data_IF_992537352007
#
_entry.id   IF_992537352007
#
_cell.length_a   1.000
_cell.length_b   1.000
_cell.length_c   1.000
_cell.angle_alpha   90.00
_cell.angle_beta   90.00
_cell.angle_gamma   90.00
#
_symmetry.space_group_name_H-M   'P 1'
#
loop_
_entity.id
_entity.type
_entity.pdbx_description
1 polymer ?
#
# COMPACT_ATOMS: atom_id res chain seq x y z
N UNK A 1 4.57 44.44 47.27
CA UNK A 1 4.35 44.75 46.08
C UNK A 1 5.09 43.68 45.18
N UNK A 2 6.63 43.03 45.70
CA UNK A 2 7.29 41.80 45.04
C UNK A 2 6.27 40.91 45.13
N UNK A 3 5.47 40.53 45.62
CA UNK A 3 4.59 38.90 45.05
C UNK A 3 3.66 39.36 44.38
N UNK A 4 2.88 40.10 43.92
CA UNK A 4 1.93 40.60 42.58
C UNK A 4 2.98 40.25 41.28
N UNK A 5 4.04 40.32 41.29
CA UNK A 5 4.90 40.59 40.27
C UNK A 5 5.50 38.92 39.84
N UNK A 6 6.07 38.49 40.83
CA UNK A 6 5.85 36.74 40.38
C UNK A 6 4.61 36.16 40.00
N UNK A 7 3.27 36.31 40.65
CA UNK A 7 2.31 35.61 40.42
C UNK A 7 2.16 35.81 38.52
N UNK A 8 2.02 37.53 38.46
CA UNK A 8 1.76 37.41 37.12
C UNK A 8 2.41 36.90 36.39
N UNK A 9 4.13 36.86 36.53
CA UNK A 9 4.95 36.30 35.72
C UNK A 9 5.32 34.76 35.38
N UNK A 10 4.58 34.06 36.70
CA UNK A 10 4.24 32.55 36.67
C UNK A 10 2.98 32.46 35.56
N UNK A 11 1.61 32.92 35.68
CA UNK A 11 0.35 32.96 35.10
C UNK A 11 1.03 33.06 33.36
N UNK A 12 1.90 34.25 33.18
CA UNK A 12 1.83 34.28 31.91
C UNK A 12 3.15 33.36 31.51
N UNK A 13 3.82 32.56 32.06
CA UNK A 13 4.47 31.67 31.53
C UNK A 13 3.71 29.98 31.19
N UNK A 14 2.52 30.26 32.12
CA UNK A 14 1.56 28.93 32.03
C UNK A 14 0.70 29.01 30.41
N UNK A 15 0.54 30.55 30.51
CA UNK A 15 -0.54 30.65 29.04
C UNK A 15 0.31 30.51 28.00
N UNK A 16 1.74 30.59 28.51
CA UNK A 16 2.44 30.45 26.84
C UNK A 16 3.12 29.24 26.82
N UNK A 17 3.14 28.35 27.84
CA UNK A 17 3.25 26.77 27.69
C UNK A 17 1.73 25.72 27.14
N UNK A 18 0.35 25.94 27.47
CA UNK A 18 -0.37 26.09 27.35
C UNK A 18 -0.81 26.16 25.83
N UNK A 19 -0.17 27.71 25.31
CA UNK A 19 -0.26 28.11 23.34
C UNK A 19 0.56 27.08 23.13
N UNK A 20 1.82 27.12 23.06
CA UNK A 20 2.63 25.99 22.87
C UNK A 20 1.85 24.41 22.87
N UNK A 21 1.75 23.98 24.25
CA UNK A 21 0.72 22.60 23.86
C UNK A 21 -0.18 22.76 23.24
N UNK A 22 -0.90 23.74 22.86
CA UNK A 22 -2.34 23.42 21.97
C UNK A 22 -1.72 24.00 20.33
N UNK A 23 -0.84 24.56 20.07
CA UNK A 23 0.26 24.49 18.71
C UNK A 23 0.68 23.28 18.50
N UNK A 24 1.12 22.17 19.49
CA UNK A 24 1.66 21.30 19.12
C UNK A 24 0.20 19.77 18.98
N UNK A 25 -0.44 20.28 19.68
CA UNK A 25 -2.20 19.14 19.42
C UNK A 25 -2.57 19.88 17.84
N UNK A 26 -3.03 20.99 17.56
CA UNK A 26 -3.08 21.42 16.55
C UNK A 26 -1.91 20.62 14.84
N UNK A 27 -1.08 21.30 15.77
CA UNK A 27 -0.25 20.70 14.15
C UNK A 27 -0.29 18.95 14.41
N UNK A 28 -0.24 18.45 15.41
CA UNK A 28 -0.75 16.96 15.14
C UNK A 28 -2.45 16.70 14.73
N UNK A 29 -2.91 17.54 15.09
CA UNK A 29 -4.59 17.25 14.46
C UNK A 29 -4.45 17.45 12.90
N UNK A 30 -3.70 18.48 12.18
CA UNK A 30 -3.31 18.85 11.13
C UNK A 30 -3.00 17.73 10.03
N UNK A 31 -1.77 17.11 11.26
CA UNK A 31 -1.22 16.17 10.32
C UNK A 31 -2.27 14.91 10.27
N UNK A 32 -3.18 14.28 11.20
CA UNK A 32 -3.86 13.84 11.30
C UNK A 32 -4.93 14.08 10.43
N UNK A 33 -5.76 15.00 10.18
CA UNK A 33 -6.47 15.53 8.89
C UNK A 33 -5.78 15.40 7.46
N UNK A 34 -4.21 15.47 7.15
CA UNK A 34 -3.97 15.13 5.92
C UNK A 34 -3.51 13.68 5.42
N UNK A 35 -4.00 12.83 6.70
CA UNK A 35 -4.45 11.27 6.04
C UNK A 35 -5.86 10.94 5.91
N UNK A 36 -6.88 12.20 6.12
CA UNK A 36 -8.10 11.88 6.00
C UNK A 36 -8.94 11.91 4.47
N UNK A 37 -7.42 12.09 3.37
CA UNK A 37 -8.10 12.59 2.61
C UNK A 37 -7.94 10.92 1.55
N UNK A 38 -9.11 10.28 0.96
CA UNK A 38 -8.45 8.88 0.20
C UNK A 38 -7.58 8.89 -0.46
N UNK A 39 -6.66 8.26 -0.16
CA UNK A 39 -5.63 7.39 -1.44
C UNK A 39 -6.10 8.01 -2.59
N UNK A 40 -5.56 8.20 -3.55
CA UNK A 40 -5.65 8.56 -5.40
C UNK A 40 -5.16 7.07 -5.42
N UNK A 41 -5.90 6.37 -6.41
CA UNK A 41 -5.17 4.81 -6.26
C UNK A 41 -4.44 5.41 -8.08
N UNK A 42 -3.45 4.64 -7.69
CA UNK A 42 -2.25 5.00 -9.36
C UNK A 42 -1.48 3.67 -9.33
N UNK A 43 -1.75 3.31 -10.66
CA UNK A 43 -1.44 1.89 -11.07
C UNK A 43 0.54 2.10 -11.21
N UNK A 44 1.00 3.67 -11.10
CA UNK A 44 2.51 3.75 -11.31
C UNK A 44 2.82 3.80 -9.81
N UNK A 45 1.75 2.91 -8.28
CA UNK A 45 2.22 3.13 -7.00
C UNK A 45 3.63 2.36 -7.17
N UNK A 46 3.11 0.91 -7.66
CA UNK A 46 4.66 0.08 -8.00
C UNK A 46 5.16 -0.32 -9.37
N UNK A 47 6.14 -0.67 -9.27
CA UNK A 47 6.73 -1.04 -10.74
C UNK A 47 6.69 -2.36 -10.94
N UNK A 48 6.36 -3.79 -11.80
CA UNK A 48 6.36 -5.06 -11.89
C UNK A 48 7.67 -5.00 -12.74
N UNK A 49 7.75 -6.20 -12.74
CA UNK A 49 9.05 -6.47 -14.02
C UNK A 49 8.96 -7.97 -13.82
N UNK A 50 9.29 -8.26 -15.20
CA UNK A 50 9.25 -9.87 -14.96
C UNK A 50 10.72 -10.99 -15.23
N UNK A 51 11.55 -11.55 -14.86
CA UNK A 51 12.85 -12.06 -14.58
C UNK A 51 13.22 -12.28 -16.06
N UNK A 52 14.23 -12.36 -16.29
CA UNK A 52 15.18 -12.58 -17.49
C UNK A 52 14.88 -14.23 -17.34
N UNK A 53 14.97 -14.99 -16.97
CA UNK A 53 14.90 -16.42 -16.76
C UNK A 53 13.33 -16.33 -15.90
N UNK A 54 12.10 -16.78 -17.00
CA UNK A 54 11.01 -17.27 -16.61
C UNK A 54 10.86 -18.64 -15.39
N UNK A 55 11.63 -19.48 -15.57
CA UNK A 55 11.80 -20.69 -14.68
C UNK A 55 11.72 -20.07 -13.50
N UNK A 56 12.30 -19.20 -13.17
CA UNK A 56 12.30 -18.11 -11.64
C UNK A 56 10.81 -18.33 -11.20
N UNK A 57 9.69 -18.33 -11.44
CA UNK A 57 8.67 -18.20 -11.47
C UNK A 57 7.87 -19.54 -11.02
N UNK A 58 8.54 -20.55 -11.49
CA UNK A 58 7.80 -21.81 -11.09
C UNK A 58 7.54 -22.14 -9.42
N UNK A 59 6.42 -22.31 -9.53
CA UNK A 59 5.93 -22.61 -7.76
C UNK A 59 6.51 -21.65 -6.44
N UNK A 60 6.56 -20.70 -7.50
CA UNK A 60 7.24 -18.67 -6.62
C UNK A 60 5.33 -18.96 -5.99
N UNK A 61 5.07 -18.12 -4.61
CA UNK A 61 3.82 -17.63 -4.34
C UNK A 61 3.55 -16.26 -4.71
N UNK A 62 2.51 -15.87 -5.01
CA UNK A 62 2.15 -14.21 -5.33
C UNK A 62 3.10 -13.67 -4.47
N UNK A 63 3.04 -13.16 -2.86
CA UNK A 63 3.72 -12.50 -2.19
C UNK A 63 5.45 -12.65 -2.58
N UNK A 64 6.10 -14.10 -2.58
CA UNK A 64 7.36 -14.45 -3.27
C UNK A 64 7.87 -13.35 -4.59
N UNK A 65 6.72 -13.50 -5.47
CA UNK A 65 7.01 -12.59 -6.62
C UNK A 65 6.72 -11.17 -6.48
N UNK A 66 5.82 -10.62 -5.73
CA UNK A 66 5.72 -9.16 -5.53
C UNK A 66 6.59 -9.09 -4.58
N UNK A 67 7.23 -9.69 -3.87
CA UNK A 67 8.93 -9.03 -2.92
C UNK A 67 10.11 -8.85 -3.81
N UNK A 68 10.20 -10.21 -4.94
CA UNK A 68 10.95 -9.93 -5.56
C UNK A 68 11.23 -9.39 -7.07
N UNK A 69 10.24 -8.82 -7.61
CA UNK A 69 9.53 -8.53 -8.97
C UNK A 69 9.32 -7.09 -9.17
N UNK A 70 8.82 -7.21 -7.75
CA UNK A 70 8.25 -5.11 -7.74
C UNK A 70 9.04 -4.32 -7.40
N UNK A 71 8.63 -3.02 -7.59
CA UNK A 71 9.46 -1.91 -6.94
C UNK A 71 8.70 -0.70 -6.47
N UNK A 72 8.05 -0.80 -5.39
CA UNK A 72 7.18 0.46 -4.60
C UNK A 72 7.65 1.72 -5.28
N UNK A 73 7.14 2.96 -5.75
CA UNK A 73 7.56 4.23 -5.78
C UNK A 73 7.87 4.51 -4.25
N UNK A 74 8.89 5.70 -4.05
CA UNK A 74 9.87 6.02 -3.03
C UNK A 74 8.59 6.57 -2.43
N UNK A 75 7.82 7.70 -2.65
CA UNK A 75 6.60 8.17 -2.15
C UNK A 75 5.81 7.37 -1.33
N UNK A 76 5.26 6.36 -1.93
CA UNK A 76 4.02 5.33 -1.17
C UNK A 76 5.20 4.43 -0.56
N UNK A 77 6.24 4.15 -0.55
CA UNK A 77 6.85 3.27 0.37
C UNK A 77 7.06 4.20 1.62
N UNK A 78 7.40 5.66 1.81
CA UNK A 78 7.21 6.48 2.67
C UNK A 78 6.55 7.04 3.41
N UNK A 79 5.05 7.10 2.62
CA UNK A 79 3.52 6.95 3.31
C UNK A 79 3.32 5.67 4.06
N UNK A 80 3.44 4.75 3.23
CA UNK A 80 3.01 3.26 4.11
C UNK A 80 3.99 3.12 5.27
N UNK A 81 5.04 3.32 5.33
CA UNK A 81 5.84 3.00 6.43
C UNK A 81 5.39 4.03 7.66
N UNK A 82 5.33 5.60 7.35
CA UNK A 82 4.76 6.19 8.10
C UNK A 82 3.42 5.65 8.95
N UNK A 83 3.04 4.88 7.91
CA UNK A 83 1.61 4.71 8.73
C UNK A 83 2.21 3.53 9.45
N UNK A 84 2.37 2.28 8.51
CA UNK A 84 3.21 1.27 9.74
C UNK A 84 3.52 1.68 11.29
N UNK A 85 4.65 2.62 11.32
CA UNK A 85 5.22 2.89 12.32
C UNK A 85 3.83 3.81 13.69
N UNK A 86 3.01 4.32 12.86
CA UNK A 86 1.80 4.80 14.07
C UNK A 86 1.20 3.73 14.57
N UNK A 87 1.00 2.62 13.56
CA UNK A 87 -0.03 1.28 14.26
C UNK A 87 0.75 0.58 15.19
N UNK A 88 1.88 0.48 14.46
CA UNK A 88 2.51 -1.06 14.49
C UNK A 88 3.99 -0.74 14.83
N UNK A 89 4.70 -0.97 16.40
CA UNK A 89 6.01 -0.45 16.78
C UNK A 89 7.24 -2.20 16.51
N UNK A 90 6.69 -2.94 16.21
CA UNK A 90 7.22 -3.96 15.80
C UNK A 90 7.48 -3.96 14.13
N UNK A 91 8.89 -4.94 14.44
CA UNK A 91 9.18 -5.09 12.85
C UNK A 91 8.37 -6.32 11.85
N UNK A 92 8.12 -7.37 12.66
CA UNK A 92 7.03 -8.33 12.21
C UNK A 92 5.90 -8.25 12.86
N UNK A 93 4.76 -8.11 11.50
CA UNK A 93 3.61 -7.42 12.12
C UNK A 93 3.00 -8.90 12.02
N UNK A 94 1.70 -9.22 12.82
CA UNK A 94 0.79 -10.11 12.49
C UNK A 94 -0.14 -9.76 11.66
N UNK A 95 -0.58 -10.95 10.94
CA UNK A 95 -1.70 -10.93 10.03
C UNK A 95 -3.10 -10.42 9.65
N UNK A 96 -3.54 -10.11 11.24
CA UNK A 96 -4.49 -9.42 11.45
C UNK A 96 -3.83 -7.78 11.36
N UNK A 97 -3.05 -7.53 12.41
CA UNK A 97 -2.88 -5.94 12.01
C UNK A 97 -1.96 -5.77 11.13
N UNK A 98 -1.92 -6.53 10.14
CA UNK A 98 -1.24 -6.35 8.29
C UNK A 98 -2.74 -5.64 8.02
N UNK A 99 -3.58 -6.55 8.34
CA UNK A 99 -5.07 -6.26 6.96
C UNK A 99 -5.58 -4.64 8.10
N UNK A 100 -5.69 -4.36 9.18
CA UNK A 100 -5.56 -3.09 9.87
C UNK A 100 -4.82 -2.07 8.99
N UNK A 101 -3.42 -2.70 9.07
CA UNK A 101 -2.85 -1.42 8.48
C UNK A 101 -3.01 -1.18 7.27
N UNK A 102 -3.12 -2.39 5.93
CA UNK A 102 -4.42 -1.78 4.53
C UNK A 102 -5.28 -0.94 4.61
N UNK A 103 -6.18 -1.61 5.47
CA UNK A 103 -7.47 -0.90 5.93
C UNK A 103 -7.30 0.82 6.02
N UNK A 104 -6.25 1.07 6.87
CA UNK A 104 -6.17 2.58 7.20
C UNK A 104 -5.51 3.31 6.60
N UNK A 105 -4.52 2.40 5.05
CA UNK A 105 -4.03 3.02 4.29
C UNK A 105 -4.73 3.38 3.11
N UNK A 106 -5.68 2.51 2.60
CA UNK A 106 -6.90 2.97 2.03
C UNK A 106 -7.93 4.26 2.96
N UNK A 107 -7.69 4.69 3.85
CA UNK A 107 -8.63 5.63 4.74
C UNK A 107 -9.84 4.92 4.76
N UNK A 108 -10.05 3.75 5.24
CA UNK A 108 -11.60 3.22 5.02
C UNK A 108 -12.64 2.91 3.92
N UNK A 109 -11.82 3.25 2.86
CA UNK A 109 -12.62 3.44 1.27
C UNK A 109 -12.88 2.06 0.95
N UNK A 110 -12.02 1.16 1.31
CA UNK A 110 -12.44 -0.33 1.49
C UNK A 110 -12.69 -0.90 2.61
N UNK A 111 -13.80 -1.59 1.92
CA UNK A 111 -14.24 -3.08 3.34
C UNK A 111 -13.10 -3.77 3.84
N UNK A 112 -13.46 -4.34 5.18
CA UNK A 112 -12.47 -5.24 5.54
C UNK A 112 -12.74 -5.94 4.83
N UNK A 113 -14.05 -6.71 4.02
CA UNK A 113 -13.95 -7.63 3.26
C UNK A 113 -13.04 -7.87 1.30
N UNK A 114 -13.08 -6.47 1.44
CA UNK A 114 -12.23 -6.21 0.61
C UNK A 114 -11.34 -6.16 0.28
N UNK A 115 -10.07 -6.06 1.78
CA UNK A 115 -9.01 -6.24 2.57
C UNK A 115 -8.67 -8.04 2.35
N UNK A 116 -9.44 -8.44 3.18
CA UNK A 116 -9.60 -10.14 3.31
C UNK A 116 -9.73 -10.90 1.83
N UNK A 117 -10.69 -10.49 1.02
CA UNK A 117 -10.22 -10.69 -0.87
C UNK A 117 -9.52 -10.81 -1.16
N UNK A 118 -8.33 -9.38 -1.37
CA UNK A 118 -7.21 -9.15 -1.42
C UNK A 118 -6.41 -10.13 -0.63
N UNK A 119 -6.19 -10.96 0.22
CA UNK A 119 -5.53 -11.46 0.68
C UNK A 119 -5.65 -12.94 0.47
N UNK A 120 -6.71 -13.38 -0.08
CA UNK A 120 -7.39 -14.66 -0.29
C UNK A 120 -6.60 -14.52 -1.73
N UNK A 121 -6.82 -13.54 -2.30
CA UNK A 121 -6.57 -13.48 -3.61
C UNK A 121 -4.73 -13.88 -4.22
N UNK A 122 -4.12 -13.17 -3.04
CA UNK A 122 -2.36 -13.04 -2.80
C UNK A 122 -1.68 -14.58 -2.30
N UNK A 123 -3.04 -15.80 -1.57
CA UNK A 123 -2.99 -16.75 -1.26
C UNK A 123 -2.02 -16.23 0.42
N UNK A 124 -2.12 -15.33 1.06
CA UNK A 124 -1.12 -15.26 2.14
C UNK A 124 -2.17 -15.34 3.27
N UNK A 125 -3.07 -15.74 3.38
CA UNK A 125 -4.06 -15.78 4.79
C UNK A 125 -3.31 -17.00 5.87
N UNK A 126 -2.46 -17.92 4.84
CA UNK A 126 -1.97 -19.24 5.08
C UNK A 126 -0.56 -18.55 6.24
N UNK A 127 -0.31 -17.60 6.05
CA UNK A 127 0.78 -16.82 6.80
C UNK A 127 0.62 -16.28 8.43
N UNK A 128 1.36 -16.03 9.55
CA UNK A 128 1.20 -15.85 10.67
C UNK A 128 1.14 -14.64 11.04
N UNK A 129 2.55 -13.96 10.02
CA UNK A 129 3.13 -12.43 10.47
C UNK A 129 3.52 -12.06 8.84
N UNK A 130 3.51 -10.73 8.54
CA UNK A 130 4.38 -10.46 7.50
C UNK A 130 5.35 -8.86 8.03
N UNK A 131 6.69 -8.90 7.28
CA UNK A 131 7.79 -8.15 7.18
C UNK A 131 7.04 -6.10 7.16
N UNK A 132 7.33 -4.95 7.63
CA UNK A 132 6.94 -4.03 7.27
C UNK A 132 6.98 -4.04 5.53
N UNK A 133 7.80 -4.23 4.90
CA UNK A 133 8.55 -4.29 3.17
C UNK A 133 7.32 -5.06 2.70
N UNK A 134 7.07 -6.67 3.42
CA UNK A 134 6.15 -6.83 2.36
C UNK A 134 4.20 -6.40 2.65
N UNK A 135 4.47 -5.56 3.67
CA UNK A 135 3.00 -4.85 3.63
C UNK A 135 3.02 -3.43 2.97
N UNK A 136 4.27 -3.24 2.49
CA UNK A 136 4.23 -1.82 1.64
C UNK A 136 4.03 -2.66 0.40
N UNK A 137 4.51 -3.37 -0.03
CA UNK A 137 4.40 -3.72 -1.34
C UNK A 137 2.93 -4.26 -1.71
N UNK A 138 2.52 -5.10 -1.00
CA UNK A 138 0.42 -5.55 -0.71
C UNK A 138 -0.20 -3.72 -0.70
N UNK A 139 0.14 -2.79 -0.15
CA UNK A 139 -0.43 -1.65 -0.59
C UNK A 139 -0.41 -1.31 -2.22
N UNK A 140 0.92 -1.20 -1.98
CA UNK A 140 0.92 -0.85 -3.55
C UNK A 140 0.67 -1.25 -4.41
N UNK A 141 0.95 -2.60 -4.28
CA UNK A 141 -0.16 -3.91 -5.28
C UNK A 141 -1.69 -3.20 -5.28
N UNK A 142 -2.12 -3.38 -4.11
CA UNK A 142 -3.52 -3.42 -3.83
C UNK A 142 -4.36 -2.43 -4.29
N UNK A 143 -3.62 -0.80 -4.68
CA UNK A 143 -3.93 -0.03 -5.83
C UNK A 143 -4.41 -0.41 -6.79
N UNK A 144 -3.34 -1.29 -7.22
CA UNK A 144 -3.54 -1.90 -8.74
C UNK A 144 -4.48 -2.62 -9.40
N UNK A 145 -4.78 -3.95 -8.07
CA UNK A 145 -5.94 -4.75 -8.07
C UNK A 145 -7.20 -4.24 -7.62
N UNK A 146 -7.60 -3.06 -6.95
CA UNK A 146 -8.84 -2.28 -7.29
C UNK A 146 -8.77 -1.37 -8.29
N UNK A 147 -8.00 -0.40 -8.70
CA UNK A 147 -7.72 -0.27 -10.14
C UNK A 147 -8.38 -0.69 -11.38
N UNK A 148 -7.79 -2.48 -11.29
CA UNK A 148 -8.17 -3.06 -12.41
C UNK A 148 -9.53 -3.87 -12.52
N UNK A 149 -10.03 -4.05 -10.89
CA UNK A 149 -11.67 -4.31 -10.89
C UNK A 149 -12.17 -2.90 -11.12
N UNK A 150 -11.76 -1.96 -11.20
CA UNK A 150 -12.78 -0.81 -11.41
C UNK A 150 -12.64 -0.88 -13.11
N UNK A 151 -11.64 -0.58 -14.00
CA UNK A 151 -11.26 -1.05 -15.30
C UNK A 151 -12.21 -1.93 -15.59
N UNK A 152 -12.84 -3.33 -15.22
CA UNK A 152 -13.98 -4.01 -15.85
C UNK A 152 -15.24 -3.52 -15.61
N UNK A 153 -15.41 -2.48 -14.87
CA UNK A 153 -17.15 -1.89 -14.87
C UNK A 153 -17.07 -0.53 -16.07
N UNK A 154 -15.83 0.12 -15.39
CA UNK A 154 -15.88 1.86 -16.35
C UNK A 154 -14.97 1.32 -17.03
N UNK A 155 -14.63 2.55 -18.38
CA UNK A 155 -13.65 2.96 -19.12
C UNK A 155 -12.49 3.77 -18.71
N UNK A 156 -11.42 3.32 -17.56
CA UNK A 156 -10.44 3.74 -17.46
C UNK A 156 -9.08 3.33 -17.23
N UNK A 157 -8.39 4.23 -18.34
CA UNK A 157 -7.09 3.81 -18.41
C UNK A 157 -6.13 4.71 -17.34
N UNK A 158 -5.52 3.77 -17.17
CA UNK A 158 -4.14 3.91 -16.06
C UNK A 158 -3.15 3.97 -16.65
N UNK A 159 -2.25 5.19 -16.81
CA UNK A 159 -1.03 4.91 -17.39
C UNK A 159 0.37 4.01 -16.91
N UNK A 160 0.87 2.69 -17.14
CA UNK A 160 1.37 2.34 -16.93
C UNK A 160 3.12 2.91 -17.59
N UNK A 161 3.91 2.10 -16.48
CA UNK A 161 5.49 2.41 -17.25
C UNK A 161 5.40 1.64 -18.29
N UNK A 162 6.33 2.15 -19.07
CA UNK A 162 6.53 1.27 -20.96
C UNK A 162 7.60 0.36 -20.70
N UNK A 163 8.20 0.45 -20.08
CA UNK A 163 8.75 -1.51 -19.34
C UNK A 163 8.23 -2.45 -19.22
N UNK A 164 7.04 -1.86 -18.22
CA UNK A 164 6.23 -2.82 -17.94
C UNK A 164 4.76 -3.63 -18.97
N UNK A 165 4.40 -2.45 -19.89
CA UNK A 165 3.67 -2.92 -21.02
C UNK A 165 4.43 -3.49 -21.83
N UNK A 166 5.64 -3.59 -21.95
CA UNK A 166 6.34 -4.66 -22.81
C UNK A 166 6.72 -5.67 -21.89
N UNK A 167 6.69 -5.71 -20.78
CA UNK A 167 7.20 -6.96 -20.08
C UNK A 167 5.73 -7.63 -20.08
N UNK A 168 4.83 -6.75 -20.02
CA UNK A 168 3.46 -7.89 -20.03
C UNK A 168 2.58 -8.09 -21.21
N UNK A 169 2.92 -7.53 -22.37
CA UNK A 169 1.94 -7.80 -23.33
C UNK A 169 1.54 -8.71 -24.13
N UNK A 170 3.00 -9.89 -23.93
CA UNK A 170 2.66 -11.30 -24.47
C UNK A 170 2.65 -12.07 -23.77
N UNK A 171 2.55 -11.85 -22.43
CA UNK A 171 2.72 -12.92 -20.93
C UNK A 171 2.33 -14.40 -21.22
N UNK A 172 1.32 -14.88 -21.91
CA UNK A 172 1.08 -15.84 -22.01
C UNK A 172 1.19 -16.68 -22.97
N UNK A 173 2.43 -15.97 -24.15
CA UNK A 173 3.68 -17.01 -24.96
C UNK A 173 5.11 -16.78 -23.88
N UNK A 174 5.55 -16.20 -23.14
CA UNK A 174 6.64 -16.08 -22.26
C UNK A 174 6.49 -17.07 -21.04
N UNK A 175 5.11 -17.50 -20.92
CA UNK A 175 4.91 -18.42 -19.95
C UNK A 175 4.96 -19.94 -20.27
N UNK A 176 4.36 -20.15 -21.71
CA UNK A 176 4.39 -21.63 -22.18
C UNK A 176 5.30 -22.25 -21.48
N UNK A 177 4.46 -23.33 -20.82
CA UNK A 177 5.18 -24.86 -20.38
C UNK A 177 5.82 -24.71 -18.45
N UNK A 178 5.64 -23.11 -18.56
CA UNK A 178 6.02 -22.88 -17.02
C UNK A 178 5.37 -23.47 -16.24
N UNK A 179 5.19 -24.26 -15.11
CA UNK A 179 4.72 -24.57 -13.98
C UNK A 179 4.26 -23.54 -13.20
N UNK A 180 3.29 -22.27 -13.34
CA UNK A 180 2.72 -21.42 -12.07
C UNK A 180 1.80 -22.16 -10.78
N UNK A 181 1.66 -21.14 -9.61
CA UNK A 181 0.82 -21.49 -8.61
C UNK A 181 -0.41 -20.64 -9.00
N UNK A 182 -1.32 -21.21 -9.20
CA UNK A 182 -3.06 -20.31 -9.70
C UNK A 182 -3.14 -19.09 -9.22
N UNK A 183 -2.94 -19.00 -7.85
CA UNK A 183 -2.65 -17.70 -6.99
C UNK A 183 -1.64 -16.72 -7.64
N UNK A 184 -0.18 -16.95 -8.31
CA UNK A 184 0.21 -16.35 -9.05
C UNK A 184 -0.35 -16.13 -10.46
N UNK A 185 -0.75 -17.09 -11.00
CA UNK A 185 -1.64 -16.83 -12.69
C UNK A 185 -2.44 -15.82 -12.63
N UNK A 186 -3.14 -15.52 -11.40
CA UNK A 186 -4.07 -14.88 -11.29
C UNK A 186 -3.67 -13.42 -11.28
N UNK A 187 -2.61 -13.02 -10.36
CA UNK A 187 -1.80 -11.87 -9.99
C UNK A 187 -0.82 -11.32 -11.02
N UNK A 188 -0.80 -12.67 -12.36
CA UNK A 188 0.25 -12.43 -13.32
C UNK A 188 -0.62 -11.41 -14.30
N UNK A 189 -2.17 -12.04 -14.01
CA UNK A 189 -3.33 -11.30 -15.36
C UNK A 189 -3.71 -10.51 -15.08
N UNK A 190 -3.61 -9.77 -13.94
CA UNK A 190 -4.14 -8.76 -13.25
C UNK A 190 -2.74 -7.13 -13.55
N UNK A 191 -1.96 -7.91 -14.05
CA UNK A 191 -0.36 -7.41 -13.89
C UNK A 191 -0.77 -6.75 -15.56
N UNK A 192 -1.15 -7.54 -16.34
CA UNK A 192 -1.49 -7.41 -18.03
C UNK A 192 -2.43 -6.03 -18.04
N UNK A 193 -2.21 -5.50 -19.25
CA UNK A 193 -3.18 -4.26 -19.27
C UNK A 193 -4.73 -4.79 -19.60
N UNK A 194 -5.51 -4.18 -19.17
CA UNK A 194 -6.85 -4.97 -19.14
C UNK A 194 -7.06 -5.00 -21.03
N UNK A 195 -7.17 -5.94 -21.57
CA UNK A 195 -7.75 -6.21 -23.12
C UNK A 195 -8.58 -5.14 -23.47
N UNK A 196 -8.54 -3.93 -23.96
CA UNK A 196 -9.72 -3.32 -24.81
C UNK A 196 -10.73 -4.41 -25.59
N UNK A 197 -11.12 -4.87 -25.23
CA UNK A 197 -12.05 -5.36 -26.44
C UNK A 197 -12.50 -4.16 -27.25
N UNK A 198 -12.31 -3.79 -28.28
CA UNK A 198 -12.67 -2.89 -29.58
C UNK A 198 -13.69 -3.95 -29.68
N UNK A 199 -14.69 -3.31 -29.56
CA UNK A 199 -16.47 -4.01 -30.02
C UNK A 199 -16.08 -3.58 -31.62
#
# INVERSE_FOLDING_TARGET
>A
MKYLKSVIQQTKQTSQLIDRFNEETRFEERKLEKFKAPITFSASSIQCTLPSDYRQLENLSSLSFLNRYTKPTANRQQIILKLIRKLQRDIVIDLEDAKDVVCEYFNYNKTYDDIHELFDFLDINSLNSLQASEIVVICCYAERYFLHRLSQCETFSSRRPLQEIIDFEFLKRKLHGIKLCDSLQRLLTTLQEPTTRKI
#
